data_IF_995035523841
#
_entry.id   IF_995035523841
#
_cell.length_a   1.000
_cell.length_b   1.000
_cell.length_c   1.000
_cell.angle_alpha   90.00
_cell.angle_beta   90.00
_cell.angle_gamma   90.00
#
_symmetry.space_group_name_H-M   'P 1'
#
loop_
_entity.id
_entity.type
_entity.pdbx_description
1 polymer ?
#
# COMPACT_ATOMS: atom_id res chain seq x y z
N UNK A 1 -4.54 32.41 56.86
CA UNK A 1 -4.41 32.10 55.29
C UNK A 1 -3.24 32.32 54.67
N UNK A 2 -2.74 31.01 54.85
CA UNK A 2 -2.81 29.94 54.14
C UNK A 2 -1.80 29.71 52.88
N UNK A 3 -0.43 29.50 53.19
CA UNK A 3 0.05 28.25 52.56
C UNK A 3 0.09 28.30 51.00
N UNK A 4 1.70 28.75 50.13
CA UNK A 4 2.65 27.85 50.47
C UNK A 4 2.27 26.80 48.43
N UNK A 5 3.61 27.15 47.71
CA UNK A 5 4.27 26.21 46.71
C UNK A 5 4.57 26.44 45.85
N UNK A 6 5.62 26.64 45.57
CA UNK A 6 6.48 26.05 44.47
C UNK A 6 5.64 25.71 42.70
N UNK A 7 7.27 26.23 42.24
CA UNK A 7 8.21 25.67 41.44
C UNK A 7 7.83 24.75 40.09
N UNK A 8 8.18 24.74 39.12
CA UNK A 8 8.81 24.55 38.36
C UNK A 8 8.80 24.90 36.44
N UNK A 9 9.51 25.55 35.76
CA UNK A 9 9.47 25.39 34.44
C UNK A 9 9.38 23.63 33.73
N UNK A 10 8.10 23.36 32.76
CA UNK A 10 7.74 22.10 32.57
C UNK A 10 8.51 21.79 30.83
N UNK A 11 10.00 21.44 30.74
CA UNK A 11 10.60 20.98 30.07
C UNK A 11 9.93 20.82 28.75
N UNK A 12 10.60 21.00 27.49
CA UNK A 12 10.74 21.27 26.27
C UNK A 12 10.43 18.93 25.92
N UNK A 13 9.22 18.70 25.46
CA UNK A 13 9.07 17.58 25.03
C UNK A 13 8.87 17.81 23.94
N UNK A 14 9.96 17.69 22.99
CA UNK A 14 10.17 17.04 21.60
C UNK A 14 8.77 16.49 20.72
N UNK A 15 8.52 16.73 20.59
CA UNK A 15 7.35 16.31 19.69
C UNK A 15 7.91 15.30 19.15
N UNK A 16 8.38 14.24 19.12
CA UNK A 16 8.56 13.31 18.22
C UNK A 16 7.35 12.07 17.96
N UNK A 17 7.09 12.73 16.89
CA UNK A 17 5.91 12.12 16.13
C UNK A 17 6.32 10.90 15.68
N UNK A 18 5.67 9.68 16.47
CA UNK A 18 5.74 8.33 16.33
C UNK A 18 5.78 8.25 14.83
N UNK A 19 6.92 8.16 14.06
CA UNK A 19 6.84 7.41 12.68
C UNK A 19 6.42 5.97 12.75
N UNK A 20 4.73 6.68 12.49
CA UNK A 20 3.78 4.96 12.95
C UNK A 20 4.00 4.46 11.63
N UNK A 21 5.15 3.03 11.56
CA UNK A 21 5.40 2.01 11.36
C UNK A 21 4.34 2.08 9.99
N UNK A 22 4.36 2.10 9.07
CA UNK A 22 3.62 1.73 7.56
C UNK A 22 4.22 0.00 7.21
N UNK A 23 4.23 -0.89 8.62
CA UNK A 23 4.45 -2.02 8.33
C UNK A 23 3.33 -3.10 8.98
N UNK A 24 2.89 -3.92 8.71
CA UNK A 24 1.73 -4.67 9.47
C UNK A 24 0.57 -4.87 8.82
N UNK A 25 -0.42 -3.64 8.28
CA UNK A 25 -2.04 -3.68 7.66
C UNK A 25 -1.43 -4.50 6.16
N UNK A 26 -0.49 -4.44 5.20
CA UNK A 26 -0.67 -5.15 4.17
C UNK A 26 0.00 -6.96 4.54
N UNK A 27 1.10 -6.91 5.23
CA UNK A 27 1.26 -8.28 5.42
C UNK A 27 0.07 -9.56 5.76
N UNK A 28 -0.77 -9.25 6.13
CA UNK A 28 -1.80 -9.36 6.68
C UNK A 28 -2.94 -9.49 5.65
N UNK A 29 -2.87 -9.49 4.56
CA UNK A 29 -3.54 -9.40 3.08
C UNK A 29 -2.75 -10.89 3.06
N UNK A 30 -3.39 -11.95 2.89
CA UNK A 30 -3.50 -13.17 2.44
C UNK A 30 -2.05 -13.79 2.25
N UNK A 31 -1.78 -15.26 2.77
CA UNK A 31 -0.76 -15.96 2.01
C UNK A 31 -1.54 -16.49 1.66
N UNK A 32 -1.27 -15.90 0.63
CA UNK A 32 -2.19 -16.33 -1.14
C UNK A 32 -1.23 -17.60 -1.88
N UNK A 33 -1.22 -19.05 -1.68
CA UNK A 33 -0.28 -19.46 -2.67
C UNK A 33 0.10 -19.15 -3.95
N UNK A 34 1.25 -19.11 -4.46
CA UNK A 34 1.22 -18.28 -5.61
C UNK A 34 0.65 -19.59 -6.39
N UNK A 35 0.78 -20.89 -6.24
CA UNK A 35 0.25 -21.67 -7.20
C UNK A 35 -1.20 -21.62 -7.31
N UNK A 36 -2.10 -20.46 -6.66
CA UNK A 36 -3.21 -20.68 -6.88
C UNK A 36 -3.59 -19.63 -7.54
N UNK A 37 -2.49 -18.75 -8.03
CA UNK A 37 -2.71 -17.52 -9.36
C UNK A 37 -2.57 -17.87 -10.79
N UNK A 38 -3.60 -17.40 -11.23
CA UNK A 38 -3.24 -17.76 -12.84
C UNK A 38 -1.98 -17.24 -13.48
N UNK A 39 -1.00 -17.79 -14.32
CA UNK A 39 0.33 -17.22 -14.53
C UNK A 39 0.25 -16.35 -15.33
N UNK A 40 -1.16 -16.47 -16.42
CA UNK A 40 -1.30 -15.31 -17.33
C UNK A 40 -1.49 -13.88 -17.09
N UNK A 41 -2.09 -13.70 -15.24
CA UNK A 41 -2.11 -12.73 -15.03
C UNK A 41 -1.06 -11.84 -15.04
N UNK A 42 0.38 -12.23 -14.83
CA UNK A 42 1.49 -11.74 -14.52
C UNK A 42 1.95 -11.21 -15.96
N UNK A 43 1.48 -11.85 -16.90
CA UNK A 43 1.63 -10.93 -18.07
C UNK A 43 1.18 -10.00 -18.55
N UNK A 44 -0.36 -10.01 -17.91
CA UNK A 44 -1.36 -8.34 -18.02
C UNK A 44 -0.89 -7.58 -17.14
N UNK A 45 0.14 -7.79 -15.99
CA UNK A 45 0.13 -6.70 -14.96
C UNK A 45 1.42 -6.75 -15.60
N UNK A 46 2.58 -6.83 -15.68
CA UNK A 46 3.63 -6.42 -16.63
C UNK A 46 3.24 -5.27 -17.88
N UNK A 47 2.60 -5.84 -18.55
CA UNK A 47 1.85 -4.56 -19.86
C UNK A 47 1.82 -3.75 -19.09
N UNK A 48 0.60 -3.72 -18.32
CA UNK A 48 -0.12 -2.32 -17.15
C UNK A 48 1.26 -1.79 -16.48
N UNK A 49 2.23 -2.00 -15.88
CA UNK A 49 3.52 -1.23 -15.44
C UNK A 49 4.02 -1.11 -16.26
N UNK A 50 4.14 -1.67 -17.55
CA UNK A 50 4.67 -0.97 -18.92
C UNK A 50 4.10 0.33 -19.76
N UNK A 51 2.85 0.06 -19.80
CA UNK A 51 2.26 1.04 -20.35
C UNK A 51 1.20 2.10 -19.68
N UNK A 52 0.73 1.93 -18.39
CA UNK A 52 0.12 2.52 -17.26
C UNK A 52 -1.09 3.12 -17.87
N UNK A 53 -1.75 2.31 -19.00
CA UNK A 53 -2.87 2.45 -19.98
C UNK A 53 -3.80 1.16 -19.95
N UNK A 54 -5.08 0.69 -19.40
CA UNK A 54 -5.53 -0.26 -19.72
C UNK A 54 -5.72 -0.64 -20.77
N UNK A 55 -6.23 -0.30 -21.81
CA UNK A 55 -6.23 -0.18 -23.72
C UNK A 55 -4.76 -0.47 -23.90
N UNK A 56 -3.85 0.07 -23.93
CA UNK A 56 -2.37 -0.45 -24.19
C UNK A 56 -2.01 -1.42 -23.90
N UNK A 57 -1.87 -1.57 -22.47
CA UNK A 57 -2.03 -2.74 -22.04
C UNK A 57 -2.64 -4.17 -22.58
N UNK A 58 -3.63 -4.02 -23.04
CA UNK A 58 -4.32 -4.92 -23.47
C UNK A 58 -4.33 -5.40 -25.11
N UNK A 59 -4.09 -4.44 -25.79
CA UNK A 59 -3.35 -4.30 -27.07
C UNK A 59 -2.09 -5.16 -27.48
N UNK A 60 -1.10 -4.93 -26.60
CA UNK A 60 0.07 -5.19 -26.17
C UNK A 60 -0.27 -6.60 -25.97
N UNK A 61 -0.62 -7.41 -24.95
CA UNK A 61 -1.10 -8.89 -24.66
C UNK A 61 -2.13 -9.36 -25.64
N UNK A 62 -3.00 -8.55 -26.64
CA UNK A 62 -3.54 -8.85 -27.93
C UNK A 62 -4.86 -9.62 -26.84
N UNK A 63 -5.54 -8.59 -26.11
CA UNK A 63 -6.79 -9.15 -25.51
C UNK A 63 -7.81 -7.72 -25.61
N UNK A 64 -9.00 -8.21 -25.56
CA UNK A 64 -9.82 -6.99 -25.52
C UNK A 64 -9.55 -6.12 -24.04
N UNK A 65 -9.50 -4.57 -23.92
CA UNK A 65 -9.58 -3.68 -23.28
C UNK A 65 -10.81 -4.65 -21.93
N UNK A 66 -11.74 -4.93 -21.72
CA UNK A 66 -12.63 -5.40 -21.25
C UNK A 66 -12.48 -6.97 -20.63
N UNK A 67 -11.95 -8.14 -21.21
CA UNK A 67 -11.17 -9.28 -20.78
C UNK A 67 -9.67 -9.01 -19.74
N UNK A 68 -9.20 -7.97 -20.41
CA UNK A 68 -7.79 -7.46 -19.43
C UNK A 68 -8.76 -6.88 -18.48
N UNK A 69 -9.21 -5.99 -17.53
CA UNK A 69 -10.73 -5.71 -16.80
C UNK A 69 -10.76 -7.07 -15.92
N UNK A 70 -11.39 -8.13 -16.36
CA UNK A 70 -12.28 -8.75 -15.65
C UNK A 70 -11.21 -9.82 -15.46
N UNK A 71 -9.85 -10.02 -15.52
CA UNK A 71 -8.65 -10.77 -15.02
C UNK A 71 -8.14 -10.30 -14.01
N UNK A 72 -7.77 -9.26 -13.87
CA UNK A 72 -8.05 -8.37 -12.90
C UNK A 72 -8.37 -7.95 -11.48
#
# INVERSE_FOLDING_TARGET
MGELSCRRPISSKTRERPRLVVEGARAARQQKMLASIDLNLLLSLEALLEHRNGTHAARHVRLSQPSMSRAL
#
